data_IF_153772591452
#
_entry.id   IF_153772591452
#
_cell.length_a   1.000
_cell.length_b   1.000
_cell.length_c   1.000
_cell.angle_alpha   90.00
_cell.angle_beta   90.00
_cell.angle_gamma   90.00
#
_symmetry.space_group_name_H-M   'P 1'
#
loop_
_entity.id
_entity.type
_entity.pdbx_description
1 polymer ?
#
# COMPACT_ATOMS: atom_id res chain seq x y z
N UNK A 1 55.83 42.88 0.25
CA UNK A 1 54.52 42.54 -0.52
C UNK A 1 54.32 40.93 -0.85
N UNK A 2 53.52 40.12 -0.01
CA UNK A 2 53.56 39.16 0.38
C UNK A 2 52.11 39.10 -0.21
N UNK A 3 52.26 38.43 -1.32
CA UNK A 3 50.81 37.49 -2.04
C UNK A 3 50.09 36.61 -1.17
N UNK A 4 48.73 36.66 -0.85
CA UNK A 4 47.80 36.03 -0.08
C UNK A 4 47.36 35.04 -1.52
N UNK A 5 47.98 33.85 -1.23
CA UNK A 5 47.20 32.80 -1.77
C UNK A 5 46.21 32.28 -1.35
N UNK A 6 44.73 32.95 -1.96
CA UNK A 6 43.98 32.68 -1.05
C UNK A 6 43.76 30.62 -1.48
N UNK A 7 43.71 29.93 -0.13
CA UNK A 7 43.71 28.35 -0.06
C UNK A 7 42.25 28.15 -0.27
N UNK A 8 41.69 27.84 -1.69
CA UNK A 8 40.46 27.47 -1.90
C UNK A 8 40.72 26.15 -1.59
N UNK A 9 39.73 26.02 -0.39
CA UNK A 9 39.43 24.34 0.40
C UNK A 9 38.30 24.02 -0.49
N UNK A 10 38.52 23.28 -1.82
CA UNK A 10 37.67 22.88 -2.40
C UNK A 10 37.36 20.87 -1.81
N UNK A 11 36.18 21.81 -1.23
CA UNK A 11 35.29 20.25 -0.23
C UNK A 11 34.38 19.64 -1.90
N UNK A 12 34.90 18.35 -1.82
CA UNK A 12 34.47 17.24 -2.87
C UNK A 12 33.21 17.70 -2.89
N UNK A 13 32.25 18.28 -4.13
CA UNK A 13 31.17 18.19 -4.29
C UNK A 13 30.34 16.71 -4.80
N UNK A 14 29.19 16.45 -3.75
CA UNK A 14 28.44 15.47 -4.45
C UNK A 14 27.14 15.43 -4.71
N UNK A 15 26.58 14.67 -5.88
CA UNK A 15 25.34 14.92 -6.64
C UNK A 15 24.74 13.74 -6.37
N UNK A 16 23.68 13.96 -5.88
CA UNK A 16 22.34 12.97 -5.13
C UNK A 16 21.41 13.23 -5.99
N UNK A 17 21.20 11.84 -7.15
CA UNK A 17 20.06 11.87 -7.82
C UNK A 17 18.99 10.70 -6.62
N UNK A 18 17.85 11.45 -6.68
CA UNK A 18 16.39 11.28 -5.87
C UNK A 18 15.44 10.84 -6.37
N UNK A 19 15.36 9.69 -7.44
CA UNK A 19 14.37 9.23 -8.34
C UNK A 19 13.36 8.63 -7.32
N UNK A 20 11.79 8.58 -8.02
CA UNK A 20 10.76 8.08 -6.95
C UNK A 20 9.76 8.06 -8.00
N UNK A 21 8.88 6.86 -7.40
CA UNK A 21 7.62 6.45 -8.40
C UNK A 21 7.04 7.36 -7.96
N UNK A 22 6.07 7.62 -8.95
CA UNK A 22 4.56 8.77 -8.79
C UNK A 22 4.25 8.25 -7.63
N UNK A 23 3.56 9.21 -7.39
CA UNK A 23 2.42 9.57 -6.17
C UNK A 23 3.54 9.75 -4.81
N UNK A 24 2.99 8.66 -3.75
CA UNK A 24 3.63 8.87 -2.24
C UNK A 24 5.43 8.87 -2.58
N UNK A 25 5.76 8.10 -2.71
CA UNK A 25 7.38 7.92 -3.00
C UNK A 25 7.76 9.30 -3.76
N UNK A 26 7.42 9.58 -4.73
CA UNK A 26 7.92 11.48 -5.39
C UNK A 26 7.32 12.47 -4.43
N UNK A 27 6.21 12.23 -3.65
CA UNK A 27 6.02 13.36 -2.24
C UNK A 27 6.61 13.35 -1.36
N UNK A 28 7.45 12.06 -0.74
CA UNK A 28 8.13 12.28 0.14
C UNK A 28 9.85 12.08 -0.43
N UNK A 29 10.07 12.06 -1.51
CA UNK A 29 11.48 13.06 -2.35
C UNK A 29 11.58 14.21 -2.27
N UNK A 30 10.31 15.11 -2.82
CA UNK A 30 10.29 16.30 -3.19
C UNK A 30 10.27 16.99 -1.59
N UNK A 31 9.95 16.21 -0.14
CA UNK A 31 9.52 16.81 0.83
C UNK A 31 11.39 17.14 1.89
N UNK A 32 11.97 15.91 1.25
CA UNK A 32 13.31 15.33 2.14
C UNK A 32 14.25 15.65 1.00
N UNK A 33 14.40 16.39 -0.17
CA UNK A 33 15.84 17.09 -0.78
C UNK A 33 16.30 18.42 -0.21
N UNK A 34 15.31 18.80 -0.15
CA UNK A 34 15.79 20.45 0.54
C UNK A 34 16.50 19.91 2.11
N UNK A 35 16.42 19.05 2.83
CA UNK A 35 16.31 19.03 4.20
C UNK A 35 17.95 17.92 4.39
N UNK A 36 17.89 16.99 2.76
CA UNK A 36 19.10 16.13 2.82
C UNK A 36 20.46 16.47 2.97
N UNK A 37 21.15 17.54 2.37
CA UNK A 37 21.78 18.03 2.44
C UNK A 37 22.43 18.33 4.07
N UNK A 38 21.90 18.59 4.49
CA UNK A 38 21.95 18.70 6.17
C UNK A 38 22.20 17.63 7.05
N UNK A 39 21.82 16.74 6.51
CA UNK A 39 21.28 15.54 6.87
C UNK A 39 22.57 14.44 6.73
N UNK A 40 23.12 14.47 5.39
CA UNK A 40 24.04 13.67 4.94
C UNK A 40 25.39 14.46 5.25
N UNK A 41 25.47 16.04 5.38
CA UNK A 41 26.89 16.97 6.03
C UNK A 41 26.97 16.37 7.81
N UNK A 42 26.07 16.10 8.73
CA UNK A 42 26.23 15.30 9.89
C UNK A 42 26.73 14.02 10.08
N UNK A 43 26.17 13.46 8.68
CA UNK A 43 26.22 11.72 9.05
C UNK A 43 27.19 11.37 8.10
N UNK A 44 28.16 11.81 7.25
CA UNK A 44 29.09 11.64 6.53
C UNK A 44 30.42 12.49 6.75
N UNK A 45 29.94 13.70 6.41
CA UNK A 45 31.35 14.66 7.13
C UNK A 45 31.27 16.18 6.43
N UNK A 46 31.47 17.01 7.67
CA UNK A 46 31.52 18.53 6.57
C UNK A 46 31.97 19.22 5.59
N UNK A 47 33.05 18.34 5.28
CA UNK A 47 34.12 19.03 4.21
C UNK A 47 33.38 18.27 2.80
N UNK A 48 32.47 17.76 3.02
CA UNK A 48 31.24 16.97 1.69
C UNK A 48 30.17 18.20 0.99
N UNK A 49 30.26 19.09 0.31
CA UNK A 49 29.17 20.12 -0.36
C UNK A 49 27.91 19.03 -0.96
N UNK A 50 26.61 18.80 -0.73
CA UNK A 50 26.04 17.94 -0.96
C UNK A 50 24.89 18.96 -1.61
N UNK A 51 24.52 18.35 -3.10
CA UNK A 51 23.59 18.73 -3.87
C UNK A 51 22.95 17.46 -4.36
N UNK A 52 21.53 17.74 -4.49
CA UNK A 52 20.55 16.72 -4.23
C UNK A 52 19.40 17.38 -5.43
N UNK A 53 19.48 16.34 -5.97
CA UNK A 53 17.91 16.38 -7.47
C UNK A 53 17.19 15.55 -7.44
N UNK A 54 15.89 16.16 -7.13
CA UNK A 54 14.85 15.64 -7.51
C UNK A 54 14.26 14.70 -8.88
N UNK A 55 13.93 13.91 -8.75
CA UNK A 55 13.47 13.11 -10.12
C UNK A 55 12.23 12.32 -9.98
N UNK A 56 10.72 12.41 -10.53
CA UNK A 56 9.78 11.96 -10.72
C UNK A 56 10.08 10.80 -12.04
N UNK A 57 9.92 9.58 -11.97
CA UNK A 57 10.17 8.69 -12.88
C UNK A 57 9.65 7.61 -12.87
N UNK A 58 8.70 6.93 -13.44
CA UNK A 58 8.41 5.13 -13.50
C UNK A 58 9.77 4.08 -13.03
N UNK A 59 9.86 4.27 -12.07
CA UNK A 59 10.94 2.77 -11.97
C UNK A 59 11.51 1.54 -12.30
N UNK A 60 10.32 0.91 -12.76
CA UNK A 60 10.71 -0.23 -13.46
C UNK A 60 8.98 -0.73 -14.73
N UNK A 61 9.23 -1.95 -15.07
CA UNK A 61 8.27 -2.33 -16.01
C UNK A 61 8.34 -4.04 -15.64
N UNK A 62 8.90 -4.11 -15.33
CA UNK A 62 9.42 -6.13 -14.58
C UNK A 62 9.45 -5.80 -12.90
N UNK A 63 8.42 -7.01 -12.23
CA UNK A 63 9.16 -7.34 -10.72
C UNK A 63 10.42 -7.93 -10.67
N UNK A 64 10.99 -8.13 -11.78
CA UNK A 64 11.83 -9.29 -11.39
C UNK A 64 13.70 -8.19 -11.93
N UNK A 65 13.08 -6.93 -12.21
CA UNK A 65 14.23 -5.93 -12.40
C UNK A 65 14.95 -5.84 -11.08
N UNK A 66 16.47 -6.22 -11.01
CA UNK A 66 17.19 -5.77 -9.80
C UNK A 66 17.71 -4.16 -9.83
N UNK A 67 18.31 -3.44 -8.90
CA UNK A 67 18.57 -1.95 -8.77
C UNK A 67 19.43 -1.55 -9.99
N UNK A 68 20.13 -2.82 -10.56
CA UNK A 68 21.31 -2.23 -11.53
C UNK A 68 20.49 -2.19 -13.13
N UNK A 69 19.47 -2.55 -13.22
CA UNK A 69 18.59 -2.84 -14.43
C UNK A 69 18.09 -1.77 -14.24
N UNK A 70 17.54 -1.17 -13.07
CA UNK A 70 16.74 0.54 -12.92
C UNK A 70 17.81 1.34 -12.96
N UNK A 71 19.04 1.26 -12.58
CA UNK A 71 20.05 2.48 -12.80
C UNK A 71 20.32 2.60 -14.04
N UNK A 72 20.71 1.48 -14.76
CA UNK A 72 20.58 1.42 -16.81
C UNK A 72 19.80 2.11 -17.14
N UNK A 73 18.64 1.99 -17.03
CA UNK A 73 17.05 2.01 -17.51
C UNK A 73 17.29 3.78 -17.43
N UNK A 74 17.28 4.58 -16.29
CA UNK A 74 17.31 5.90 -15.91
C UNK A 74 18.93 6.66 -16.27
N UNK A 75 19.69 5.61 -16.41
CA UNK A 75 21.03 6.61 -16.87
C UNK A 75 21.18 6.83 -18.32
N UNK A 76 20.31 5.94 -19.26
CA UNK A 76 19.49 6.28 -20.78
C UNK A 76 18.95 7.42 -20.51
N UNK A 77 18.02 7.57 -20.00
CA UNK A 77 17.07 8.51 -19.67
C UNK A 77 17.11 9.71 -19.34
N UNK A 78 18.85 10.24 -18.96
CA UNK A 78 18.68 11.54 -18.30
C UNK A 78 19.89 12.11 -19.20
N UNK A 79 19.62 12.62 -20.12
CA UNK A 79 20.24 13.71 -20.59
C UNK A 79 20.87 14.72 -19.84
N UNK A 80 22.57 14.43 -19.78
CA UNK A 80 23.33 15.66 -19.65
C UNK A 80 23.32 16.18 -17.25
N UNK A 81 23.29 14.91 -16.64
CA UNK A 81 23.20 15.33 -15.31
C UNK A 81 24.01 13.90 -14.63
N UNK A 82 25.73 14.08 -14.81
CA UNK A 82 26.20 13.20 -13.92
C UNK A 82 25.82 13.59 -12.26
N UNK A 83 25.40 12.21 -11.89
CA UNK A 83 25.11 12.21 -10.51
C UNK A 83 26.26 10.76 -9.94
N UNK A 84 26.64 11.28 -8.93
CA UNK A 84 27.59 10.34 -8.38
C UNK A 84 27.19 8.85 -7.49
N UNK A 85 25.66 9.74 -6.89
CA UNK A 85 25.17 8.76 -6.29
C UNK A 85 23.41 8.62 -6.62
N UNK A 86 22.70 7.64 -6.71
CA UNK A 86 21.31 7.46 -7.19
C UNK A 86 20.64 6.76 -5.83
N UNK A 87 19.38 7.32 -5.87
CA UNK A 87 18.63 6.48 -4.84
C UNK A 87 17.24 6.46 -5.29
N UNK A 88 16.89 5.31 -5.64
CA UNK A 88 15.16 5.17 -5.95
C UNK A 88 14.51 5.14 -4.87
N UNK A 89 13.01 5.26 -4.80
CA UNK A 89 12.41 5.25 -4.36
C UNK A 89 11.26 4.93 -4.76
N UNK A 90 10.63 3.44 -4.60
CA UNK A 90 9.32 2.50 -4.48
C UNK A 90 8.56 2.58 -3.83
N UNK A 91 7.11 2.52 -4.48
CA UNK A 91 5.68 2.10 -3.93
C UNK A 91 5.60 0.48 -3.62
N UNK A 92 6.62 -0.01 -4.26
CA UNK A 92 6.52 -1.97 -5.18
C UNK A 92 6.93 -2.20 -3.89
N UNK A 93 6.35 -3.44 -3.42
CA UNK A 93 6.61 -3.96 -2.05
C UNK A 93 8.21 -5.47 -3.25
N UNK A 94 8.74 -4.84 -2.61
CA UNK A 94 10.27 -5.59 -2.94
C UNK A 94 10.70 -7.38 -1.96
N UNK A 95 10.98 -8.19 -3.10
CA UNK A 95 11.06 -9.61 -1.74
C UNK A 95 11.78 -10.77 -2.23
N UNK A 96 12.44 -11.59 -1.25
CA UNK A 96 13.65 -12.33 -1.41
C UNK A 96 13.15 -13.77 -0.89
N UNK A 97 11.90 -14.38 -1.53
CA UNK A 97 11.68 -15.71 -1.07
C UNK A 97 10.71 -15.07 -0.29
N UNK A 98 10.68 -15.79 1.21
CA UNK A 98 9.80 -14.85 2.68
C UNK A 98 9.50 -13.70 2.96
N UNK A 99 11.16 -13.02 2.44
CA UNK A 99 11.63 -11.89 3.27
C UNK A 99 11.38 -10.87 2.40
N UNK A 100 10.71 -10.13 3.31
CA UNK A 100 10.64 -8.16 2.39
C UNK A 100 11.68 -7.41 2.61
N UNK A 101 12.41 -7.12 1.01
CA UNK A 101 13.26 -6.76 0.84
C UNK A 101 13.48 -4.76 0.99
N UNK A 102 14.07 -4.10 2.22
CA UNK A 102 13.86 -3.00 2.41
C UNK A 102 14.77 -2.21 1.65
N UNK A 103 15.79 -2.55 1.46
CA UNK A 103 16.65 -1.86 0.49
C UNK A 103 17.77 -2.73 -0.49
N UNK A 104 18.10 -2.62 -1.73
CA UNK A 104 19.01 -2.78 -2.20
C UNK A 104 20.56 -2.08 -2.44
N UNK A 105 21.51 -2.52 -2.70
CA UNK A 105 22.67 -1.32 -2.68
C UNK A 105 23.38 -2.34 -3.89
N UNK A 106 23.65 -1.51 -5.21
CA UNK A 106 24.62 -2.21 -5.77
C UNK A 106 26.09 -0.50 -5.85
N UNK A 107 26.95 -1.08 -4.82
CA UNK A 107 28.25 -0.26 -4.80
C UNK A 107 29.20 0.60 -6.17
N UNK A 108 29.55 -0.84 -7.46
CA UNK A 108 29.61 -0.75 -8.38
C UNK A 108 28.71 0.25 -9.54
N UNK A 109 27.78 0.58 -8.92
CA UNK A 109 26.59 1.61 -9.95
C UNK A 109 26.57 2.65 -8.57
N UNK A 110 26.99 2.38 -7.83
CA UNK A 110 26.77 3.77 -6.48
C UNK A 110 25.59 3.87 -6.90
N UNK A 111 24.32 2.91 -6.65
CA UNK A 111 23.30 2.84 -6.77
C UNK A 111 22.24 2.12 -5.96
N UNK A 112 20.95 2.85 -5.17
CA UNK A 112 20.37 1.68 -4.26
C UNK A 112 19.09 2.28 -4.39
N UNK A 113 17.80 1.04 -4.33
CA UNK A 113 16.51 0.96 -4.53
C UNK A 113 15.78 0.80 -3.11
N UNK A 114 14.76 1.32 -2.50
CA UNK A 114 14.61 1.54 -1.13
C UNK A 114 12.90 1.52 -1.71
N UNK A 115 12.60 -0.08 -0.86
CA UNK A 115 11.10 -0.21 -1.12
C UNK A 115 10.41 0.35 0.06
N UNK A 116 9.57 1.67 -0.32
CA UNK A 116 8.61 1.88 1.04
C UNK A 116 7.93 1.34 2.28
N UNK A 117 7.22 0.55 1.28
CA UNK A 117 6.39 -0.64 1.82
C UNK A 117 6.89 -1.14 3.37
N UNK A 118 8.40 -1.92 2.83
CA UNK A 118 9.09 -2.89 3.82
C UNK A 118 9.66 -1.65 4.79
N UNK A 119 9.36 -0.29 4.97
CA UNK A 119 9.86 0.71 6.26
C UNK A 119 8.34 0.80 6.93
N UNK A 120 7.35 0.29 6.64
CA UNK A 120 6.15 0.59 7.28
C UNK A 120 5.96 1.30 7.18
N UNK A 121 4.70 2.00 7.83
CA UNK A 121 3.77 3.52 8.05
C UNK A 121 4.05 4.04 9.63
N UNK A 122 4.57 4.04 10.24
CA UNK A 122 4.94 4.35 11.68
C UNK A 122 6.40 4.90 11.12
N UNK A 123 6.35 6.64 11.84
CA UNK A 123 6.86 7.44 11.00
C UNK A 123 7.86 7.23 9.87
N UNK A 124 6.64 7.06 8.59
CA UNK A 124 7.30 7.15 7.19
C UNK A 124 8.77 7.89 6.81
N UNK A 125 8.42 8.92 7.12
CA UNK A 125 9.18 9.81 6.40
C UNK A 125 10.50 10.12 7.08
N UNK A 126 10.47 9.83 8.71
CA UNK A 126 11.58 9.70 9.23
C UNK A 126 12.52 8.82 8.91
N UNK A 127 12.01 7.10 8.59
CA UNK A 127 12.55 6.22 8.17
C UNK A 127 13.11 6.34 6.85
N UNK A 128 12.52 7.08 5.99
CA UNK A 128 12.68 7.09 4.79
C UNK A 128 13.92 8.06 4.90
N UNK A 129 14.23 9.38 5.65
CA UNK A 129 15.57 9.68 5.39
C UNK A 129 16.74 9.01 6.37
N UNK A 130 16.10 8.03 7.06
CA UNK A 130 17.35 7.40 7.90
C UNK A 130 17.90 6.38 6.91
N UNK A 131 17.07 5.65 6.12
CA UNK A 131 17.39 4.73 5.45
C UNK A 131 18.32 5.76 4.13
N UNK A 132 17.95 6.88 3.82
CA UNK A 132 18.51 6.87 2.51
C UNK A 132 19.72 8.27 3.06
N UNK A 133 19.80 8.36 4.19
CA UNK A 133 21.60 8.48 4.93
C UNK A 133 21.96 7.50 4.78
N UNK A 134 21.77 6.30 5.18
CA UNK A 134 22.51 5.19 5.66
C UNK A 134 23.16 4.76 4.79
N UNK A 135 22.29 4.59 3.59
CA UNK A 135 22.74 3.94 2.24
C UNK A 135 23.49 5.18 1.37
N UNK A 136 23.72 6.38 1.15
CA UNK A 136 24.48 7.13 0.82
C UNK A 136 25.88 7.38 1.56
N UNK A 137 25.71 6.83 3.07
CA UNK A 137 27.04 6.94 3.87
C UNK A 137 27.54 5.23 4.00
N UNK A 138 27.17 4.55 2.91
CA UNK A 138 27.57 2.96 2.64
C UNK A 138 28.48 3.17 1.08
N UNK A 139 27.06 3.53 0.34
CA UNK A 139 27.58 3.79 -1.01
C UNK A 139 28.86 4.72 -1.05
N UNK A 140 29.45 5.87 -0.09
CA UNK A 140 30.34 6.72 -0.43
C UNK A 140 31.56 7.10 0.32
N UNK A 141 31.00 6.38 1.94
CA UNK A 141 32.43 5.73 3.14
C UNK A 141 32.48 4.25 2.94
N UNK A 142 32.24 3.61 2.43
CA UNK A 142 32.20 2.29 2.12
C UNK A 142 31.95 1.69 3.72
N UNK A 143 31.26 2.41 4.38
CA UNK A 143 30.90 1.84 5.63
C UNK A 143 29.65 1.11 5.22
N UNK A 144 29.90 -0.44 5.31
CA UNK A 144 28.94 -1.45 5.42
C UNK A 144 28.17 -2.24 6.45
N UNK A 145 28.50 -1.08 7.79
CA UNK A 145 27.28 -1.51 8.77
C UNK A 145 26.37 -0.33 8.47
N UNK A 146 24.71 -0.67 9.00
CA UNK A 146 23.71 0.81 8.94
C UNK A 146 23.94 1.24 10.44
N UNK A 147 23.94 2.36 10.33
CA UNK A 147 24.01 2.94 11.60
C UNK A 147 22.20 2.90 12.23
N UNK A 148 21.37 2.46 11.36
CA UNK A 148 20.06 1.98 11.79
C UNK A 148 19.45 0.79 11.14
N UNK A 149 20.22 -0.14 11.32
CA UNK A 149 19.34 -1.62 11.51
C UNK A 149 18.39 -2.01 11.68
N UNK A 150 17.39 -1.06 12.75
CA UNK A 150 15.93 -1.39 12.51
C UNK A 150 14.97 -0.97 11.78
N UNK A 151 15.91 -0.11 11.06
CA UNK A 151 14.98 0.42 9.80
C UNK A 151 15.46 0.48 8.35
N UNK A 152 16.39 -0.09 7.95
CA UNK A 152 17.04 -0.74 6.54
C UNK A 152 17.34 -2.20 6.92
N UNK A 153 16.95 -2.96 8.33
CA UNK A 153 16.95 -4.27 7.98
C UNK A 153 18.66 -4.92 7.90
N UNK A 154 18.83 -5.80 8.13
CA UNK A 154 20.35 -6.72 8.19
C UNK A 154 20.28 -7.40 6.76
N UNK A 155 21.87 -7.64 6.48
CA UNK A 155 21.98 -8.96 5.32
C UNK A 155 21.12 -9.90 5.55
N UNK A 156 20.61 -10.90 4.29
CA UNK A 156 20.02 -12.14 4.34
C UNK A 156 21.23 -13.22 5.41
N UNK A 157 20.58 -13.90 6.21
CA UNK A 157 21.34 -15.17 6.30
C UNK A 157 22.31 -15.80 5.25
N UNK A 158 20.95 -16.38 4.53
CA UNK A 158 21.40 -17.20 3.22
C UNK A 158 21.57 -16.38 1.94
N UNK A 159 22.57 -17.13 0.63
CA UNK A 159 23.12 -16.76 -0.70
C UNK A 159 21.06 -16.90 -0.78
N UNK A 160 20.49 -15.29 -1.74
CA UNK A 160 19.29 -15.96 -2.19
C UNK A 160 18.97 -16.51 -3.55
N UNK A 161 18.68 -17.72 -3.75
CA UNK A 161 18.93 -18.33 -5.37
C UNK A 161 18.23 -17.80 -6.14
N UNK A 162 17.49 -16.74 -6.48
CA UNK A 162 16.82 -16.29 -7.35
C UNK A 162 17.98 -14.60 -8.24
N UNK A 163 18.98 -14.92 -7.31
CA UNK A 163 20.38 -13.79 -8.43
C UNK A 163 21.34 -14.62 -9.54
N UNK A 164 21.05 -13.91 -10.63
CA UNK A 164 21.89 -13.90 -11.63
C UNK A 164 23.20 -14.79 -10.90
N UNK A 165 24.14 -15.47 -11.35
CA UNK A 165 24.98 -15.81 -10.90
C UNK A 165 26.21 -15.29 -11.07
N UNK A 166 27.01 -14.42 -10.84
CA UNK A 166 28.29 -13.44 -10.69
C UNK A 166 29.11 -12.84 -9.30
N UNK A 167 30.06 -11.88 -9.76
CA UNK A 167 30.21 -11.46 -8.74
C UNK A 167 30.25 -10.19 -8.17
N UNK A 168 29.39 -9.48 -9.11
CA UNK A 168 28.69 -8.16 -9.18
C UNK A 168 27.33 -7.94 -8.36
N UNK A 169 26.69 -8.57 -7.18
CA UNK A 169 25.42 -8.70 -6.76
C UNK A 169 24.93 -7.88 -5.91
N UNK A 170 23.81 -7.40 -6.41
CA UNK A 170 23.52 -5.86 -5.67
C UNK A 170 22.77 -6.25 -4.08
N UNK A 171 23.76 -6.04 -3.28
CA UNK A 171 23.62 -5.92 -1.54
C UNK A 171 22.57 -5.71 -1.05
N UNK A 172 21.36 -6.69 -0.97
CA UNK A 172 20.36 -6.45 0.05
C UNK A 172 19.77 -6.74 1.01
N UNK A 173 19.16 -5.87 2.04
CA UNK A 173 18.55 -5.60 3.26
C UNK A 173 17.38 -5.84 3.38
N UNK A 174 17.13 -7.12 4.09
CA UNK A 174 15.75 -7.51 4.86
C UNK A 174 15.94 -7.20 6.01
N UNK A 175 14.19 -7.38 6.24
CA UNK A 175 13.48 -7.00 8.00
C UNK A 175 13.12 -8.48 7.82
N UNK A 176 13.74 -9.51 8.97
CA UNK A 176 12.98 -11.15 9.44
C UNK A 176 12.06 -11.07 9.87
N UNK A 177 11.81 -11.95 10.21
CA UNK A 177 10.54 -12.61 10.92
C UNK A 177 8.52 -11.42 10.51
N UNK A 178 7.98 -12.32 11.96
CA UNK A 178 6.62 -10.97 12.11
C UNK A 178 6.66 -9.87 11.63
N UNK A 179 7.72 -8.83 12.36
CA UNK A 179 8.10 -7.36 12.56
C UNK A 179 7.92 -7.03 10.83
N UNK A 180 8.74 -7.82 10.10
CA UNK A 180 9.16 -7.44 8.30
C UNK A 180 8.08 -7.21 7.69
N UNK A 181 7.22 -8.43 8.04
CA UNK A 181 5.71 -9.10 7.27
C UNK A 181 4.40 -7.66 7.85
N UNK A 182 4.51 -7.47 8.92
CA UNK A 182 3.21 -6.62 9.56
C UNK A 182 3.90 -5.04 8.82
N UNK A 183 4.82 -4.98 8.85
CA UNK A 183 5.41 -3.41 8.13
C UNK A 183 4.96 -3.99 6.91
N UNK A 184 5.83 -4.67 5.95
CA UNK A 184 5.69 -4.42 4.60
C UNK A 184 4.03 -4.87 4.16
N UNK A 185 2.85 -5.51 4.97
CA UNK A 185 1.04 -5.26 5.05
C UNK A 185 0.82 -4.24 5.61
N UNK A 186 1.22 -3.73 6.29
CA UNK A 186 0.41 -2.02 6.92
C UNK A 186 1.04 -1.26 5.47
N UNK A 187 2.70 -0.98 5.03
CA UNK A 187 2.68 -0.53 4.30
C UNK A 187 2.09 -0.20 2.74
N UNK A 188 2.11 -1.66 2.69
CA UNK A 188 1.37 -1.95 1.17
C UNK A 188 -0.15 -1.26 1.11
N UNK A 189 -1.17 -1.56 2.49
CA UNK A 189 -2.29 -1.04 2.69
C UNK A 189 -2.37 0.61 2.76
N UNK A 190 -1.86 1.33 3.34
CA UNK A 190 -1.31 2.54 3.58
C UNK A 190 -1.01 3.42 1.97
N UNK A 191 -0.21 2.29 1.22
CA UNK A 191 0.11 3.23 -0.01
C UNK A 191 -1.36 2.65 -1.31
N UNK A 192 -2.06 2.05 -0.85
CA UNK A 192 -3.43 1.76 -1.36
C UNK A 192 -4.23 2.84 -0.99
N UNK A 193 -4.41 3.96 -0.09
CA UNK A 193 -4.56 4.75 0.99
C UNK A 193 -6.23 4.14 0.90
N UNK A 194 -6.78 3.62 1.68
CA UNK A 194 -8.09 2.79 1.60
C UNK A 194 -9.32 4.19 1.67
N UNK A 195 -8.94 5.16 2.35
CA UNK A 195 -9.99 6.57 2.42
C UNK A 195 -10.22 6.97 1.32
N UNK A 196 -9.65 6.82 0.14
CA UNK A 196 -9.98 7.52 -1.41
C UNK A 196 -10.98 6.17 -1.93
N UNK A 197 -11.11 5.43 -1.48
CA UNK A 197 -12.28 4.10 -2.31
C UNK A 197 -13.57 5.07 -2.29
N UNK A 198 -14.00 5.84 -1.02
CA UNK A 198 -15.80 6.36 -0.83
C UNK A 198 -15.66 7.49 -1.85
N UNK A 199 -14.62 7.89 -2.20
CA UNK A 199 -14.60 8.91 -3.57
C UNK A 199 -15.17 8.50 -4.40
N UNK A 200 -14.87 7.50 -4.76
CA UNK A 200 -15.30 6.36 -6.43
C UNK A 200 -16.34 6.06 -6.12
N UNK A 201 -16.85 5.32 -5.06
CA UNK A 201 -18.41 4.24 -4.99
C UNK A 201 -19.64 5.21 -4.58
N UNK A 202 -19.80 6.06 -5.27
CA UNK A 202 -20.96 6.86 -5.29
C UNK A 202 -22.48 6.99 -5.52
N UNK A 203 -22.40 5.48 -6.31
CA UNK A 203 -23.37 4.58 -5.94
C UNK A 203 -23.70 3.49 -5.06
N UNK A 204 -22.55 2.91 -4.76
CA UNK A 204 -22.59 2.02 -3.42
C UNK A 204 -23.11 2.75 -2.17
N UNK A 205 -22.43 4.02 -2.26
CA UNK A 205 -22.88 5.07 -0.79
C UNK A 205 -24.52 5.40 -1.40
N UNK A 206 -25.02 5.80 -2.61
CA UNK A 206 -26.38 6.13 -2.38
C UNK A 206 -27.14 4.97 -2.42
N UNK A 207 -26.84 3.54 -2.29
CA UNK A 207 -27.54 2.07 -2.11
C UNK A 207 -27.63 2.25 -0.50
N UNK A 208 -26.76 2.44 0.02
CA UNK A 208 -26.70 2.30 1.76
C UNK A 208 -26.83 3.31 2.30
N UNK A 209 -27.09 4.85 1.66
CA UNK A 209 -28.26 6.07 2.41
C UNK A 209 -29.45 5.57 1.96
N UNK A 210 -29.96 4.87 0.71
CA UNK A 210 -31.42 4.61 0.33
C UNK A 210 -31.83 3.29 1.14
N UNK A 211 -31.16 2.65 1.42
CA UNK A 211 -31.30 1.31 2.53
C UNK A 211 -31.98 2.07 3.89
N UNK A 212 -30.53 2.58 4.25
CA UNK A 212 -30.84 3.28 5.46
C UNK A 212 -31.97 4.24 5.94
N UNK A 213 -32.07 4.70 4.91
CA UNK A 213 -33.33 5.43 4.83
C UNK A 213 -34.62 5.11 5.47
N UNK A 214 -35.03 3.93 4.35
CA UNK A 214 -36.15 3.12 4.05
C UNK A 214 -36.48 2.61 6.07
N UNK A 215 -35.32 1.83 6.31
CA UNK A 215 -35.25 1.53 7.82
C UNK A 215 -35.43 2.71 8.94
N UNK A 216 -34.89 3.31 8.70
CA UNK A 216 -34.72 4.86 9.63
C UNK A 216 -36.78 5.25 9.88
N UNK A 217 -37.33 5.08 8.70
CA UNK A 217 -38.42 5.52 8.78
C UNK A 217 -39.41 4.16 9.39
N UNK A 218 -39.05 3.07 9.35
CA UNK A 218 -40.06 2.11 9.51
C UNK A 218 -39.88 1.59 11.02
N UNK A 219 -41.32 1.61 11.56
CA UNK A 219 -41.31 1.66 12.73
C UNK A 219 -41.25 -0.36 13.57
N UNK A 220 -41.20 -1.16 12.75
CA UNK A 220 -40.89 -2.42 12.48
C UNK A 220 -39.83 -2.39 12.51
N UNK A 221 -38.72 -1.98 12.22
CA UNK A 221 -36.93 -1.73 12.20
C UNK A 221 -36.68 -1.06 14.00
N UNK A 222 -37.74 0.14 14.06
CA UNK A 222 -37.38 0.21 15.68
C UNK A 222 -37.41 -1.03 16.61
N UNK A 223 -38.77 -1.30 16.37
CA UNK A 223 -38.79 -2.58 17.41
C UNK A 223 -37.89 -3.61 17.24
N UNK A 224 -37.49 -4.18 16.43
CA UNK A 224 -36.37 -5.27 16.18
C UNK A 224 -35.01 -4.73 16.73
N UNK A 225 -34.59 -3.64 16.59
CA UNK A 225 -33.92 -3.03 16.61
C UNK A 225 -33.23 -3.14 18.30
N UNK A 226 -34.57 -2.37 19.12
CA UNK A 226 -34.47 -2.36 20.68
C UNK A 226 -34.63 -3.38 20.89
N UNK A 227 -35.47 -4.72 20.19
CA UNK A 227 -35.28 -5.97 20.98
C UNK A 227 -34.27 -6.69 21.39
N UNK A 228 -33.41 -6.53 20.22
CA UNK A 228 -31.99 -7.11 20.23
C UNK A 228 -30.91 -6.72 21.15
N UNK A 229 -30.23 -7.86 22.20
CA UNK A 229 -28.86 -7.60 22.71
C UNK A 229 -27.79 -7.13 22.22
N UNK A 230 -26.96 -6.40 22.99
CA UNK A 230 -25.37 -5.77 22.18
C UNK A 230 -24.75 -6.99 21.36
N UNK A 231 -25.20 -8.22 21.53
CA UNK A 231 -24.56 -9.35 21.07
C UNK A 231 -25.16 -9.45 19.95
N UNK A 232 -26.24 -9.47 19.90
CA UNK A 232 -27.00 -9.92 18.53
C UNK A 232 -26.69 -8.99 17.46
N UNK A 233 -26.84 -7.49 17.88
CA UNK A 233 -25.98 -6.37 17.63
C UNK A 233 -24.77 -6.86 16.63
N UNK A 234 -23.58 -7.33 17.31
CA UNK A 234 -22.58 -7.14 17.25
C UNK A 234 -21.95 -8.39 16.18
N UNK A 235 -22.86 -9.20 16.32
CA UNK A 235 -23.08 -10.64 15.21
C UNK A 235 -23.85 -9.82 14.28
N UNK A 236 -24.82 -9.46 13.84
CA UNK A 236 -25.40 -9.32 12.57
C UNK A 236 -23.97 -7.77 11.89
N UNK A 237 -23.64 -7.26 12.72
CA UNK A 237 -22.59 -6.29 12.11
C UNK A 237 -21.60 -7.09 11.34
N UNK A 238 -21.01 -7.65 12.08
CA UNK A 238 -19.69 -8.62 12.06
C UNK A 238 -20.19 -9.32 10.78
N UNK A 239 -21.72 -10.17 10.62
CA UNK A 239 -22.14 -10.98 9.46
C UNK A 239 -22.41 -9.98 8.32
N UNK A 240 -22.59 -8.71 8.07
CA UNK A 240 -22.69 -7.71 7.09
C UNK A 240 -21.40 -7.26 7.01
N UNK A 241 -20.30 -6.92 7.54
CA UNK A 241 -19.21 -6.75 7.27
C UNK A 241 -18.11 -7.79 6.16
N UNK A 242 -18.25 -8.84 6.64
CA UNK A 242 -18.16 -10.36 6.10
C UNK A 242 -18.86 -10.38 4.66
N UNK A 243 -20.05 -10.31 4.73
CA UNK A 243 -20.94 -9.98 3.14
C UNK A 243 -20.59 -8.51 2.59
N UNK A 244 -19.90 -7.84 2.41
CA UNK A 244 -19.71 -6.55 2.48
C UNK A 244 -18.37 -6.80 1.69
N UNK A 245 -17.47 -7.60 1.98
CA UNK A 245 -16.44 -7.73 2.05
C UNK A 245 -16.01 -8.79 1.47
N UNK A 246 -16.44 -10.28 0.98
CA UNK A 246 -17.04 -10.56 0.32
C UNK A 246 -17.49 -10.37 -0.99
N UNK A 247 -18.63 -9.86 -0.29
CA UNK A 247 -19.19 -9.22 -2.47
C UNK A 247 -18.05 -8.60 -2.68
N UNK A 248 -17.42 -7.29 -2.69
CA UNK A 248 -16.48 -6.65 -3.20
C UNK A 248 -15.05 -7.16 -3.87
N UNK A 249 -14.92 -8.42 -2.77
CA UNK A 249 -14.00 -9.53 -3.27
C UNK A 249 -14.61 -10.22 -4.23
N UNK A 250 -15.53 -10.33 -4.72
CA UNK A 250 -16.26 -11.63 -5.64
C UNK A 250 -16.44 -10.48 -6.81
N UNK A 251 -17.50 -9.46 -6.82
CA UNK A 251 -17.71 -8.78 -7.92
C UNK A 251 -16.83 -8.14 -8.48
N UNK A 252 -15.58 -7.49 -7.89
CA UNK A 252 -14.37 -6.64 -8.98
C UNK A 252 -13.31 -8.18 -9.04
N UNK A 253 -13.67 -9.39 -8.94
CA UNK A 253 -12.69 -9.70 -9.35
C UNK A 253 -11.30 -9.28 -8.28
N UNK A 254 -11.08 -8.68 -7.23
CA UNK A 254 -9.73 -8.41 -6.79
C UNK A 254 -9.42 -9.53 -5.72
N UNK A 255 -9.15 -10.93 -6.00
CA UNK A 255 -8.73 -12.02 -5.65
C UNK A 255 -8.11 -12.63 -6.76
N UNK A 256 -6.32 -12.68 -6.61
CA UNK A 256 -5.15 -13.16 -7.88
C UNK A 256 -5.77 -14.63 -7.38
N UNK A 257 -5.43 -15.41 -8.54
CA UNK A 257 -5.58 -16.65 -8.93
C UNK A 257 -4.28 -17.27 -8.92
N UNK A 258 -3.23 -17.83 -8.67
CA UNK A 258 -2.61 -18.14 -8.60
C UNK A 258 -1.81 -18.76 -10.48
N UNK A 259 -3.04 -18.56 -11.51
CA UNK A 259 -2.89 -19.83 -13.01
C UNK A 259 -2.16 -19.21 -13.57
N UNK A 260 -1.80 -17.62 -13.76
CA UNK A 260 -1.22 -17.15 -14.85
C UNK A 260 0.57 -16.73 -14.00
N UNK A 261 0.83 -17.09 -13.76
CA UNK A 261 2.46 -16.57 -13.05
C UNK A 261 3.42 -17.69 -13.12
N UNK A 262 4.52 -17.76 -13.41
CA UNK A 262 5.19 -19.33 -13.83
C UNK A 262 6.05 -19.59 -12.21
N UNK A 263 6.39 -20.66 -12.27
CA UNK A 263 6.31 -21.24 -10.92
C UNK A 263 7.16 -20.64 -9.90
N UNK A 264 7.91 -19.56 -10.23
CA UNK A 264 8.78 -19.71 -9.00
C UNK A 264 7.86 -17.94 -7.98
N UNK A 265 6.87 -17.78 -8.30
CA UNK A 265 5.75 -16.98 -7.33
C UNK A 265 4.96 -17.77 -6.88
N UNK A 266 5.50 -18.49 -5.05
CA UNK A 266 5.02 -18.93 -4.39
C UNK A 266 5.50 -18.24 -2.79
N UNK A 267 4.21 -18.19 -1.55
CA UNK A 267 2.95 -18.23 -1.94
C UNK A 267 2.42 -16.65 -2.60
N UNK A 268 1.12 -16.53 -3.15
CA UNK A 268 0.58 -15.27 -3.46
C UNK A 268 -0.06 -14.15 -1.76
N UNK A 269 0.28 -15.09 -1.29
CA UNK A 269 -0.52 -15.02 0.71
C UNK A 269 -1.19 -13.90 1.08
N UNK A 270 0.61 -12.32 0.84
CA UNK A 270 0.82 -10.98 1.49
C UNK A 270 -0.39 -10.26 0.30
N UNK A 271 -0.47 -10.69 -0.76
CA UNK A 271 -1.09 -9.70 -1.98
C UNK A 271 -2.62 -9.77 -1.81
N UNK A 272 -3.17 -11.43 -1.32
CA UNK A 272 -4.79 -11.10 -1.52
C UNK A 272 -4.74 -11.42 0.35
N UNK A 273 -3.90 -10.76 1.09
CA UNK A 273 -4.56 -10.60 2.77
C UNK A 273 -3.93 -9.21 2.83
N UNK A 274 -3.48 -8.11 2.45
CA UNK A 274 -3.68 -6.86 2.18
C UNK A 274 -4.61 -6.56 1.15
N UNK A 275 -4.93 -7.13 0.47
CA UNK A 275 -6.24 -6.57 -0.48
C UNK A 275 -7.70 -6.80 0.59
N UNK A 276 -7.60 -8.16 1.48
CA UNK A 276 -8.77 -8.72 2.35
C UNK A 276 -8.64 -7.31 3.53
N UNK A 277 -7.50 -7.02 4.10
CA UNK A 277 -7.49 -6.16 4.93
C UNK A 277 -7.60 -4.81 4.65
N UNK A 278 -7.18 -4.16 3.52
CA UNK A 278 -7.77 -2.96 2.98
C UNK A 278 -8.88 -2.83 3.09
N UNK A 279 -9.63 -3.60 1.91
CA UNK A 279 -11.12 -3.74 1.96
C UNK A 279 -11.69 -3.82 3.53
N UNK A 280 -11.23 -4.72 3.96
CA UNK A 280 -11.95 -5.00 5.32
C UNK A 280 -11.68 -3.59 6.34
N UNK A 281 -10.48 -2.32 6.31
CA UNK A 281 -10.55 -1.69 6.83
C UNK A 281 -11.31 -0.46 6.40
N UNK A 282 -11.64 -0.54 5.13
CA UNK A 282 -12.51 0.71 4.24
C UNK A 282 -14.26 0.26 4.85
N UNK A 283 -14.30 -0.84 4.64
CA UNK A 283 -15.72 -1.32 5.34
C UNK A 283 -16.07 -0.83 6.76
N UNK A 284 -14.98 -1.07 7.86
CA UNK A 284 -14.88 -0.29 9.12
C UNK A 284 -15.44 0.71 9.19
N UNK A 285 -14.85 1.76 8.69
CA UNK A 285 -14.43 3.05 8.31
C UNK A 285 -15.85 3.42 7.74
N UNK A 286 -16.26 3.26 6.37
CA UNK A 286 -17.76 3.22 6.24
C UNK A 286 -18.50 3.03 7.40
N UNK A 287 -18.85 2.10 8.31
CA UNK A 287 -19.58 1.38 9.16
C UNK A 287 -19.81 2.59 10.17
N UNK A 288 -18.62 3.07 11.12
CA UNK A 288 -18.59 4.15 11.62
C UNK A 288 -18.42 5.26 11.40
N UNK A 289 -18.38 6.10 10.02
CA UNK A 289 -19.17 6.88 9.80
C UNK A 289 -20.45 6.81 9.51
N UNK A 290 -21.21 6.29 9.01
CA UNK A 290 -22.69 6.06 8.59
C UNK A 290 -23.38 6.07 10.62
N UNK A 291 -22.48 5.09 10.95
CA UNK A 291 -23.15 5.03 11.99
C UNK A 291 -23.18 6.19 13.05
N UNK A 292 -21.97 7.04 12.76
CA UNK A 292 -22.34 7.91 14.09
C UNK A 292 -22.86 9.54 13.04
N UNK A 293 -23.53 9.14 11.66
CA UNK A 293 -24.64 10.11 11.15
C UNK A 293 -26.00 9.59 11.76
N UNK A 294 -26.05 8.27 11.48
CA UNK A 294 -27.63 7.80 12.09
C UNK A 294 -27.68 8.03 13.50
N UNK A 295 -26.43 7.69 14.44
CA UNK A 295 -26.77 8.53 15.79
C UNK A 295 -27.29 10.07 15.63
N UNK A 296 -26.76 10.92 14.99
CA UNK A 296 -26.78 12.26 14.99
C UNK A 296 -28.08 13.01 14.45
N UNK A 297 -28.35 11.88 13.06
CA UNK A 297 -29.88 11.82 12.33
C UNK A 297 -30.78 11.13 13.94
N UNK A 298 -30.87 9.87 14.64
CA UNK A 298 -32.03 9.53 15.55
C UNK A 298 -32.32 10.34 16.48
N UNK A 299 -30.81 11.14 17.10
CA UNK A 299 -31.28 12.39 18.38
C UNK A 299 -32.14 13.77 17.60
N UNK A 300 -31.82 14.11 16.46
CA UNK A 300 -32.42 14.94 15.73
C UNK A 300 -33.54 15.11 15.21
N UNK A 301 -34.00 13.40 14.92
CA UNK A 301 -35.35 13.67 14.35
C UNK A 301 -36.07 13.19 15.16
N UNK A 302 -35.51 11.88 15.93
CA UNK A 302 -36.69 11.29 16.44
C UNK A 302 -36.93 11.39 18.21
N UNK A 303 -38.29 11.95 18.44
CA UNK A 303 -38.81 12.79 19.70
C UNK A 303 -38.77 11.61 20.44
N UNK A 304 -38.70 11.60 21.63
CA UNK A 304 -38.00 10.35 22.94
C UNK A 304 -39.66 9.97 23.43
N UNK A 305 -40.82 11.03 23.18
CA UNK A 305 -42.12 10.59 23.42
C UNK A 305 -42.39 10.14 21.65
N UNK A 306 -42.62 9.79 20.79
CA UNK A 306 -42.67 8.94 19.76
C UNK A 306 -42.03 7.39 19.88
N UNK A 307 -40.65 8.01 20.28
CA UNK A 307 -40.06 6.19 20.40
C UNK A 307 -40.80 5.80 21.73
N UNK A 308 -41.23 6.35 23.03
CA UNK A 308 -41.67 5.14 23.71
C UNK A 308 -43.48 4.61 23.27
N UNK A 309 -43.93 5.54 22.70
CA UNK A 309 -45.55 4.87 22.00
C UNK A 309 -45.63 3.87 21.40
N UNK A 310 -44.24 3.58 20.53
CA UNK A 310 -44.12 2.29 19.71
C UNK A 310 -43.22 1.45 20.80
N UNK A 311 -41.87 1.52 21.64
CA UNK A 311 -41.44 0.85 22.28
C UNK A 311 -42.35 0.61 23.21
N UNK A 312 -43.22 1.05 23.94
CA UNK A 312 -43.78 0.59 25.21
C UNK A 312 -43.22 0.49 26.75
N UNK A 313 -42.34 1.07 26.73
CA UNK A 313 -40.86 1.36 27.94
C UNK A 313 -40.36 2.71 27.93
N UNK A 314 -39.65 3.25 28.89
CA UNK A 314 -39.34 4.25 29.22
C UNK A 314 -37.88 4.29 28.06
N UNK A 315 -37.83 5.23 27.43
CA UNK A 315 -36.18 5.34 26.25
C UNK A 315 -35.48 5.57 27.24
N UNK A 316 -34.30 5.54 26.31
CA UNK A 316 -33.02 5.97 27.01
C UNK A 316 -31.79 5.85 25.77
N UNK A 317 -30.95 6.66 26.31
CA UNK A 317 -29.63 6.67 24.84
C UNK A 317 -29.57 5.30 24.54
N UNK A 318 -29.41 3.90 25.10
CA UNK A 318 -28.67 3.19 24.18
C UNK A 318 -30.28 2.80 23.37
N UNK A 319 -31.45 3.25 23.28
CA UNK A 319 -32.40 2.64 22.27
C UNK A 319 -31.74 3.72 20.70
N UNK A 320 -31.36 4.96 21.00
CA UNK A 320 -31.09 5.37 19.71
C UNK A 320 -29.48 4.78 19.42
N UNK A 321 -28.68 4.47 20.39
CA UNK A 321 -27.36 4.22 19.67
C UNK A 321 -28.12 2.18 19.02
N UNK A 322 -28.65 1.54 20.12
CA UNK A 322 -28.65 0.34 19.14
C UNK A 322 -29.96 0.19 17.93
N UNK A 323 -30.69 1.19 17.86
CA UNK A 323 -31.09 1.93 16.62
C UNK A 323 -30.18 2.43 15.32
N UNK A 324 -29.38 3.35 15.56
CA UNK A 324 -28.33 3.44 14.92
C UNK A 324 -27.26 2.32 14.17
N UNK A 325 -27.26 1.46 15.06
CA UNK A 325 -26.30 0.15 15.09
C UNK A 325 -26.94 -0.81 13.95
N UNK A 326 -28.46 -0.96 14.68
CA UNK A 326 -28.87 -2.16 13.38
C UNK A 326 -29.18 -1.91 12.26
N UNK A 327 -29.43 0.15 11.73
CA UNK A 327 -29.43 0.52 10.68
C UNK A 327 -28.44 0.19 9.92
N UNK A 328 -27.32 0.79 10.87
CA UNK A 328 -26.08 0.51 10.25
C UNK A 328 -25.54 -0.70 9.27
N UNK A 329 -25.93 -1.75 10.10
CA UNK A 329 -25.45 -3.16 9.73
C UNK A 329 -26.23 -3.67 8.58
N UNK A 330 -27.46 -3.40 8.69
CA UNK A 330 -28.59 -4.13 7.49
C UNK A 330 -28.09 -2.69 5.96
N UNK A 331 -27.79 -1.86 6.28
CA UNK A 331 -27.94 -0.50 5.14
C UNK A 331 -26.57 -0.93 4.03
N UNK A 332 -25.37 -1.36 5.09
CA UNK A 332 -24.21 -1.85 4.56
C UNK A 332 -24.13 -2.79 3.53
N UNK A 333 -25.39 -3.86 3.87
CA UNK A 333 -25.68 -4.73 2.43
C UNK A 333 -26.24 -4.24 1.61
N UNK A 334 -26.74 -3.06 1.62
CA UNK A 334 -27.65 -2.42 0.99
C UNK A 334 -27.31 -1.99 -0.13
N UNK A 335 -25.66 -1.45 0.74
CA UNK A 335 -24.24 -1.03 -0.49
C UNK A 335 -23.89 -2.02 -1.62
N UNK A 336 -23.83 -3.33 -1.01
CA UNK A 336 -23.53 -4.24 -2.11
C UNK A 336 -23.85 -4.04 -3.41
N UNK A 337 -25.71 -3.87 -3.39
CA UNK A 337 -26.07 -4.05 -4.47
C UNK A 337 -26.11 -2.76 -5.37
N UNK A 338 -25.48 -1.41 -4.47
CA UNK A 338 -25.34 -0.81 -5.36
C UNK A 338 -23.58 -0.55 -5.60
N UNK A 339 -22.92 -1.58 -5.36
CA UNK A 339 -22.10 -1.70 -6.01
C UNK A 339 -21.82 -2.20 -7.53
N UNK A 340 -22.64 -3.27 -7.58
CA UNK A 340 -23.05 -4.19 -8.86
C UNK A 340 -23.33 -3.23 -10.22
N UNK A 341 -23.82 -1.49 -9.89
CA UNK A 341 -24.20 -0.62 -10.52
C UNK A 341 -22.51 0.09 -11.09
N UNK A 342 -21.88 0.00 -10.35
CA UNK A 342 -20.44 0.39 -10.73
C UNK A 342 -19.44 0.22 -11.82
N UNK A 343 -18.41 0.60 -12.55
CA UNK A 343 -18.23 0.13 -13.36
C UNK A 343 -16.50 -0.24 -12.92
N UNK A 344 -16.27 -2.24 -13.59
CA UNK A 344 -15.19 -2.24 -12.87
C UNK A 344 -13.54 -1.50 -12.34
N UNK A 345 -14.13 -0.60 -13.77
CA UNK A 345 -12.33 0.14 -13.31
C UNK A 345 -11.99 1.01 -12.16
N UNK A 346 -13.33 2.09 -11.93
CA UNK A 346 -13.23 2.38 -10.87
C UNK A 346 -12.64 2.21 -9.65
N UNK A 347 -13.38 0.94 -9.35
CA UNK A 347 -13.10 0.34 -8.01
C UNK A 347 -12.01 -0.21 -7.96
N UNK A 348 -11.19 -1.04 -9.08
CA UNK A 348 -9.98 -1.02 -9.45
C UNK A 348 -8.98 0.16 -8.75
N UNK A 349 -9.10 1.11 -9.74
CA UNK A 349 -8.64 2.59 -9.48
C UNK A 349 -8.43 3.16 -8.03
N UNK A 350 -9.24 2.47 -7.18
CA UNK A 350 -9.14 2.94 -5.66
C UNK A 350 -8.88 1.98 -4.20
N UNK A 351 -8.91 0.79 -5.09
CA UNK A 351 -8.48 -0.23 -4.29
C UNK A 351 -6.95 -0.14 -4.42
N UNK A 352 -6.38 -0.60 -5.59
CA UNK A 352 -5.20 -0.65 -5.93
C UNK A 352 -3.89 0.58 -6.25
N UNK A 353 -2.80 0.70 -5.66
CA UNK A 353 -1.55 1.14 -5.91
C UNK A 353 -1.27 1.03 -7.47
N UNK A 354 -0.81 2.53 -8.36
CA UNK A 354 -0.66 2.74 -9.39
C UNK A 354 -0.45 1.28 -10.09
N UNK A 355 1.02 1.05 -9.34
CA UNK A 355 1.83 0.10 -10.10
C UNK A 355 0.74 -1.56 -10.17
N UNK A 356 0.05 -2.01 -9.18
CA UNK A 356 -0.73 -2.98 -9.06
C UNK A 356 -1.61 -2.84 -10.61
N UNK A 357 -2.21 -1.93 -10.54
CA UNK A 357 -3.24 -1.56 -11.72
C UNK A 357 -2.60 -1.35 -12.96
N UNK A 358 -1.04 -1.33 -13.17
CA UNK A 358 -0.63 -1.58 -14.37
C UNK A 358 0.00 -2.66 -14.66
N UNK A 359 0.11 -3.32 -13.52
CA UNK A 359 0.13 -5.23 -13.53
C UNK A 359 -0.74 -6.08 -14.29
N UNK A 360 -1.77 -5.43 -13.57
CA UNK A 360 -3.37 -6.02 -13.78
C UNK A 360 -3.90 -5.92 -14.78
N UNK A 361 -3.60 -4.92 -15.75
CA UNK A 361 -3.70 -4.31 -17.17
C UNK A 361 -3.67 -4.70 -18.21
N UNK A 362 -1.59 -5.11 -17.71
CA UNK A 362 -0.62 -6.29 -18.18
C UNK A 362 -1.15 -7.68 -18.46
N UNK A 363 -1.51 -8.13 -17.12
CA UNK A 363 -2.48 -9.24 -17.35
C UNK A 363 -3.55 -9.42 -18.19
N UNK A 364 -4.12 -8.85 -18.33
CA UNK A 364 -5.52 -8.41 -18.91
C UNK A 364 -5.31 -8.41 -19.97
N UNK A 365 -4.44 -7.57 -20.87
CA UNK A 365 -4.33 -7.63 -22.03
C UNK A 365 -3.18 -9.32 -22.58
N UNK A 366 -2.25 -9.74 -21.66
CA UNK A 366 -2.29 -11.23 -22.30
C UNK A 366 -2.77 -11.98 -22.60
N UNK A 367 -2.44 -12.78 -23.83
CA UNK A 367 -3.52 -13.99 -24.37
C UNK A 367 -3.39 -14.89 -24.05
N UNK A 368 -4.98 -15.15 -23.25
CA UNK A 368 -4.75 -16.40 -22.19
C UNK A 368 -4.20 -17.54 -23.07
N UNK A 369 -3.62 -18.24 -22.28
CA UNK A 369 -2.91 -19.73 -22.69
C UNK A 369 -4.26 -20.39 -23.50
N UNK A 370 -4.07 -20.63 -24.52
CA UNK A 370 -4.93 -21.82 -25.11
C UNK A 370 -4.79 -23.31 -24.05
N UNK A 371 -5.94 -23.45 -23.22
CA UNK A 371 -5.80 -25.10 -22.98
C UNK A 371 -5.64 -26.18 -24.85
N UNK A 372 -4.07 -26.28 -24.37
CA UNK A 372 -3.77 -27.80 -25.66
C UNK A 372 -4.71 -28.70 -25.48
N UNK A 373 -5.57 -29.00 -26.27
CA UNK A 373 -6.41 -29.84 -26.57
C UNK A 373 -5.43 -31.15 -26.50
N UNK A 374 -5.85 -31.63 -25.11
CA UNK A 374 -5.12 -33.52 -25.54
C UNK A 374 -5.78 -34.17 -26.71
N UNK A 375 -4.99 -33.83 -27.44
CA UNK A 375 -5.43 -35.03 -28.56
C UNK A 375 -4.96 -36.31 -27.56
N UNK A 376 -6.24 -37.02 -27.34
CA UNK A 376 -6.53 -38.53 -26.95
C UNK A 376 -5.30 -39.18 -27.47
N UNK A 377 -4.90 -40.31 -27.96
CA UNK A 377 -3.94 -41.00 -28.17
C UNK A 377 -4.32 -42.15 -29.61
N UNK A 378 -4.58 -41.71 -30.78
CA UNK A 378 -5.09 -42.46 -31.52
C UNK A 378 -4.75 -43.86 -31.34
N UNK A 379 -6.20 -44.82 -31.33
CA UNK A 379 -5.70 -46.61 -31.06
C UNK A 379 -7.15 -46.54 -32.38
N UNK A 380 -6.20 -46.93 -33.46
CA UNK A 380 -6.59 -47.66 -34.63
C UNK A 380 -5.49 -48.67 -35.48
N UNK A 381 -4.94 -49.68 -34.66
CA UNK A 381 -4.33 -50.50 -35.81
C UNK A 381 -5.28 -51.16 -36.12
N UNK A 382 -5.56 -51.49 -37.83
CA UNK A 382 -6.35 -52.21 -38.45
C UNK A 382 -4.81 -52.48 -39.76
#
# INVERSE_FOLDING_TARGET
>A
MTADVPETSSGRSVRVALVADPGLPSEIARALAPRLPDHLRRAVGARVRWQVDTMTAPLSVSEQADVSDIAEAVRSHLDGAEWDVAIFLTDFPRRARLYPISVEVDTALRAALISLPALGVRRLRRRVRQAVVDVVRELVAHEETPRHPEVIGRPPREPVPDTRPGPEQPQRYVVPGLRGHTRLVAGMVYANRPWRLFGSLSRALAGVFATATVLFINSATWNLATALGAVQHAVITAGSAVALTLWIIVDHQLWERGTHLPARHHPLYPYNLVTLVTIALAVVVLAAALFATLVAVSFLLLDASVLRKFIGRQVGVGDYLFLAWFITAIAMIGGAFGTSLEGDEKVSDAAYGRRQRERQRMLRQMPRPERGERRGPDTTDG
#
